data_IF_191785975880
#
_entry.id   IF_191785975880
#
_cell.length_a   1.000
_cell.length_b   1.000
_cell.length_c   1.000
_cell.angle_alpha   90.00
_cell.angle_beta   90.00
_cell.angle_gamma   90.00
#
_symmetry.space_group_name_H-M   'P 1'
#
loop_
_entity.id
_entity.type
_entity.pdbx_description
1 polymer ?
#
# COMPACT_ATOMS: atom_id res chain seq x y z
N UNK A 1 -1.33 -17.40 -1.44
CA UNK A 1 -2.00 -16.35 -2.70
C UNK A 1 -0.49 -16.04 -3.40
N UNK A 2 -0.98 -15.45 -4.58
CA UNK A 2 0.27 -15.11 -5.32
C UNK A 2 -0.24 -13.11 -5.37
N UNK A 3 1.27 -12.94 -4.93
CA UNK A 3 1.50 -11.04 -4.63
C UNK A 3 2.28 -10.43 -5.28
N UNK A 4 1.58 -10.10 -6.16
CA UNK A 4 2.93 -8.49 -6.62
C UNK A 4 2.76 -7.26 -6.14
N UNK A 5 4.20 -6.91 -5.90
CA UNK A 5 4.25 -5.61 -5.53
C UNK A 5 4.38 -4.25 -6.41
N UNK A 6 4.08 -3.11 -6.41
CA UNK A 6 4.40 -1.60 -7.24
C UNK A 6 4.83 -1.05 -6.21
N UNK A 7 6.23 -0.81 -6.61
CA UNK A 7 6.52 0.49 -5.38
C UNK A 7 7.25 1.87 -7.22
N UNK A 8 6.56 2.68 -6.61
CA UNK A 8 6.14 3.69 -7.80
C UNK A 8 7.36 4.60 -7.46
N UNK A 9 7.81 5.07 -6.08
CA UNK A 9 9.06 5.86 -6.02
C UNK A 9 9.76 5.30 -4.47
N UNK A 10 10.87 5.27 -4.20
CA UNK A 10 11.54 5.12 -3.34
C UNK A 10 11.36 5.82 -1.77
N UNK A 11 10.51 7.03 -2.15
CA UNK A 11 10.25 8.06 -1.01
C UNK A 11 11.67 9.01 -0.82
N UNK A 12 12.29 9.12 -1.82
CA UNK A 12 13.86 9.72 -1.65
C UNK A 12 13.94 11.09 -0.65
N UNK A 13 12.86 11.83 -1.21
CA UNK A 13 12.28 13.09 -0.75
C UNK A 13 12.21 13.48 0.58
N UNK A 14 10.76 12.67 0.63
CA UNK A 14 9.85 13.20 2.12
C UNK A 14 10.14 11.96 3.03
N UNK A 15 10.42 10.58 2.94
CA UNK A 15 10.40 9.46 3.40
C UNK A 15 11.68 9.19 4.14
N UNK A 16 12.97 9.87 3.59
CA UNK A 16 13.93 9.48 3.99
C UNK A 16 15.22 10.87 4.48
N UNK A 17 14.30 11.51 5.59
CA UNK A 17 15.07 12.89 5.84
C UNK A 17 16.14 12.57 6.80
N UNK A 18 15.83 10.97 8.11
CA UNK A 18 17.27 10.70 8.68
C UNK A 18 18.33 10.45 7.60
N UNK A 19 18.04 9.81 6.50
CA UNK A 19 19.61 9.79 5.32
C UNK A 19 20.08 10.93 5.06
N UNK A 20 19.25 11.63 5.22
CA UNK A 20 19.75 13.59 4.43
C UNK A 20 20.25 14.28 5.41
N UNK A 21 20.39 13.84 6.21
CA UNK A 21 21.09 14.43 7.79
C UNK A 21 22.56 13.67 7.75
N UNK A 22 22.68 12.50 6.96
CA UNK A 22 24.41 12.56 7.06
C UNK A 22 24.95 13.25 6.20
N UNK A 23 26.30 13.50 6.39
CA UNK A 23 27.09 14.40 5.67
C UNK A 23 27.01 13.58 4.34
N UNK A 24 27.27 14.20 3.11
CA UNK A 24 27.86 13.82 2.06
C UNK A 24 26.62 12.77 1.39
N UNK A 25 25.16 13.43 1.78
CA UNK A 25 24.27 12.30 0.73
C UNK A 25 24.52 12.66 -0.28
N UNK A 26 23.88 11.74 -1.51
CA UNK A 26 22.93 12.16 -2.65
C UNK A 26 22.09 11.24 -2.85
N UNK A 27 21.16 11.95 -4.36
CA UNK A 27 19.65 11.41 -4.45
C UNK A 27 19.75 9.82 -4.67
N UNK A 28 21.13 9.27 -5.60
CA UNK A 28 21.27 8.18 -6.04
C UNK A 28 21.76 6.95 -4.99
N UNK A 29 22.06 8.00 -3.88
CA UNK A 29 22.33 6.99 -2.69
C UNK A 29 21.34 6.46 -1.87
N UNK A 30 20.37 7.66 -1.55
CA UNK A 30 19.32 7.20 -1.13
C UNK A 30 18.32 6.57 -1.28
N UNK A 31 18.10 6.52 -3.03
CA UNK A 31 17.21 5.17 -3.91
C UNK A 31 17.87 4.36 -3.77
N UNK A 32 19.26 4.13 -3.98
CA UNK A 32 19.67 2.62 -3.32
C UNK A 32 19.64 2.09 -2.00
N UNK A 33 20.16 3.14 -1.20
CA UNK A 33 19.56 2.63 0.08
C UNK A 33 17.94 2.18 0.57
N UNK A 34 17.39 3.08 -0.02
CA UNK A 34 15.54 3.04 0.46
C UNK A 34 15.24 1.38 -0.90
N UNK A 35 15.75 1.22 -2.32
CA UNK A 35 15.72 -0.08 -2.63
C UNK A 35 15.88 -1.35 -2.07
N UNK A 36 17.10 -1.18 -1.31
CA UNK A 36 17.88 -2.27 -0.24
C UNK A 36 17.00 -2.86 0.57
N UNK A 37 16.22 -1.86 1.59
CA UNK A 37 15.73 -2.20 2.34
C UNK A 37 14.12 -2.22 2.35
N UNK A 38 13.56 -2.02 0.76
CA UNK A 38 12.27 -2.71 -0.09
C UNK A 38 12.57 -3.87 -0.03
N UNK A 39 14.32 -4.36 -0.71
CA UNK A 39 13.64 -6.20 -1.38
C UNK A 39 13.81 -6.49 0.21
N UNK A 40 14.65 -6.16 1.09
CA UNK A 40 14.32 -7.09 2.41
C UNK A 40 13.70 -7.00 3.57
N UNK A 41 13.34 -5.85 3.40
CA UNK A 41 11.26 -6.08 3.66
C UNK A 41 10.70 -7.24 3.32
N UNK A 42 10.41 -6.83 1.65
CA UNK A 42 9.81 -8.13 1.12
C UNK A 42 10.42 -9.41 1.41
N UNK A 43 11.69 -9.71 1.29
CA UNK A 43 12.32 -10.77 1.57
C UNK A 43 11.96 -11.41 2.64
N UNK A 44 11.50 -10.37 3.64
CA UNK A 44 11.21 -11.09 5.55
C UNK A 44 9.64 -11.62 5.11
N UNK A 45 8.68 -10.95 4.31
CA UNK A 45 7.59 -11.27 4.04
C UNK A 45 7.25 -12.50 2.83
N UNK A 46 8.47 -13.00 2.22
CA UNK A 46 8.36 -14.32 1.71
C UNK A 46 7.80 -13.92 0.08
N UNK A 47 7.60 -12.22 -0.52
CA UNK A 47 7.36 -11.58 -1.87
C UNK A 47 8.69 -11.67 -2.55
N UNK A 48 8.48 -11.83 -3.81
CA UNK A 48 9.17 -12.18 -5.01
C UNK A 48 8.92 -11.56 -6.14
N UNK A 49 7.68 -10.93 -6.24
CA UNK A 49 7.23 -10.35 -7.90
C UNK A 49 7.20 -8.77 -7.11
N UNK A 50 8.23 -8.07 -7.42
CA UNK A 50 8.33 -6.62 -7.14
C UNK A 50 8.78 -5.65 -8.33
N UNK A 51 7.56 -5.24 -8.78
CA UNK A 51 8.47 -3.66 -9.91
C UNK A 51 8.73 -2.31 -9.42
N UNK A 52 9.96 -2.04 -9.95
CA UNK A 52 10.20 -0.97 -8.95
C UNK A 52 10.13 0.11 -10.34
N UNK A 53 9.32 1.14 -10.64
CA UNK A 53 9.05 2.24 -11.26
C UNK A 53 9.45 3.00 -11.21
N UNK A 54 10.55 3.83 -10.58
CA UNK A 54 11.46 4.73 -10.23
C UNK A 54 11.16 6.56 -10.56
N UNK A 55 9.50 6.73 -10.22
CA UNK A 55 9.03 7.54 -10.33
C UNK A 55 9.85 8.33 -9.32
N UNK A 56 9.67 10.06 -9.42
CA UNK A 56 10.38 10.91 -8.49
C UNK A 56 9.26 11.12 -7.47
N UNK A 57 9.53 10.76 -6.27
CA UNK A 57 8.36 11.29 -4.97
C UNK A 57 8.11 13.07 -5.19
N UNK A 58 6.71 13.56 -5.29
CA UNK A 58 6.59 14.35 -5.15
C UNK A 58 6.05 15.14 -6.62
N UNK A 59 6.38 14.69 -7.60
CA UNK A 59 7.10 14.86 -9.30
C UNK A 59 6.72 13.86 -9.61
N UNK A 60 5.56 12.91 -9.33
CA UNK A 60 5.33 11.51 -10.13
C UNK A 60 4.40 11.79 -11.08
N UNK A 61 3.90 13.14 -11.36
CA UNK A 61 2.34 13.31 -12.58
C UNK A 61 2.19 11.83 -12.85
N UNK A 62 1.17 11.63 -11.98
CA UNK A 62 0.19 10.43 -12.44
C UNK A 62 -0.88 10.59 -13.16
N UNK A 63 -1.50 11.46 -13.64
CA UNK A 63 -2.44 12.15 -14.30
C UNK A 63 -1.96 11.59 -15.93
N UNK A 64 -0.41 11.31 -15.87
CA UNK A 64 -0.34 11.38 -17.62
C UNK A 64 -0.60 9.88 -17.97
N UNK A 65 -1.35 9.93 -19.43
CA UNK A 65 -1.74 8.45 -20.11
C UNK A 65 -1.23 7.58 -19.87
N UNK A 66 -0.02 7.91 -20.35
CA UNK A 66 0.85 6.59 -20.45
C UNK A 66 1.39 5.64 -19.17
N UNK A 67 1.21 6.49 -17.78
CA UNK A 67 0.88 5.69 -16.68
C UNK A 67 0.39 5.43 -16.20
N UNK A 68 -1.23 6.01 -16.52
CA UNK A 68 -2.09 5.21 -16.31
C UNK A 68 -2.22 3.97 -16.95
N UNK A 69 -2.30 4.41 -18.34
CA UNK A 69 -2.13 2.76 -19.40
C UNK A 69 -1.34 1.51 -18.74
N UNK A 70 -0.16 2.08 -18.32
CA UNK A 70 0.83 1.00 -18.19
C UNK A 70 0.13 0.32 -16.58
N UNK A 71 -0.57 0.96 -15.46
CA UNK A 71 -0.52 0.46 -14.36
C UNK A 71 -1.95 -0.06 -14.80
N UNK A 72 -3.09 -0.12 -15.93
CA UNK A 72 -3.90 -0.78 -16.48
C UNK A 72 -4.02 -1.98 -17.07
N UNK A 73 -2.09 -1.89 -18.03
CA UNK A 73 -1.97 -2.87 -18.32
C UNK A 73 -1.49 -4.22 -17.78
N UNK A 74 -0.88 -3.94 -16.64
CA UNK A 74 -0.58 -4.69 -15.24
C UNK A 74 -2.07 -5.44 -14.80
N UNK A 75 -3.06 -4.53 -14.24
CA UNK A 75 -4.08 -4.70 -13.85
C UNK A 75 -4.33 -6.12 -14.78
N UNK A 76 -4.41 -5.71 -16.14
CA UNK A 76 -5.01 -6.64 -16.91
C UNK A 76 -4.22 -7.66 -17.20
N UNK A 77 -2.75 -7.71 -17.16
CA UNK A 77 -1.82 -8.70 -17.02
C UNK A 77 -2.32 -9.80 -16.10
N UNK A 78 -1.81 -9.10 -14.63
CA UNK A 78 -2.15 -9.82 -13.74
C UNK A 78 -3.19 -10.63 -13.16
N UNK A 79 -4.55 -9.44 -13.62
CA UNK A 79 -5.27 -9.77 -12.90
C UNK A 79 -5.92 -10.02 -11.30
N UNK A 80 -5.49 -9.41 -10.52
CA UNK A 80 -5.34 -9.56 -9.19
C UNK A 80 -7.14 -9.43 -9.00
N UNK A 81 -7.41 -10.30 -8.05
CA UNK A 81 -8.75 -10.39 -7.02
C UNK A 81 -9.08 -8.91 -6.46
N UNK A 82 -7.52 -8.39 -5.78
CA UNK A 82 -7.51 -7.46 -4.29
C UNK A 82 -6.70 -6.81 -5.28
N UNK A 83 -6.57 -5.22 -4.93
CA UNK A 83 -5.43 -4.03 -4.78
C UNK A 83 -5.65 -3.75 -3.62
N UNK A 84 -4.66 -3.67 -3.00
CA UNK A 84 -4.42 -2.73 -1.73
C UNK A 84 -3.45 -1.60 -1.91
N UNK A 85 -3.85 -0.57 -1.59
CA UNK A 85 -3.32 0.57 -2.27
C UNK A 85 -3.28 1.87 -1.13
N UNK A 86 -3.59 3.14 -1.04
CA UNK A 86 -3.40 4.11 -0.21
C UNK A 86 -4.63 4.40 -0.39
N UNK A 87 -5.46 4.74 1.29
CA UNK A 87 -6.46 5.35 1.29
C UNK A 87 -6.81 6.59 0.86
N UNK A 88 -7.83 6.95 0.91
CA UNK A 88 -8.88 8.25 0.28
C UNK A 88 -8.18 9.86 0.48
N UNK A 89 -7.95 9.79 1.94
CA UNK A 89 -7.02 10.70 2.61
C UNK A 89 -5.93 10.90 2.92
N UNK A 90 -4.76 11.43 2.71
CA UNK A 90 -3.56 11.35 3.49
C UNK A 90 -3.14 13.36 3.56
N UNK A 91 -3.23 14.22 4.74
CA UNK A 91 -2.97 15.37 4.73
C UNK A 91 -1.79 15.63 4.83
N UNK A 92 -0.65 14.72 5.02
CA UNK A 92 0.32 14.91 5.33
C UNK A 92 1.71 14.44 4.09
N UNK A 93 0.37 13.77 3.34
CA UNK A 93 1.33 13.39 1.94
C UNK A 93 0.52 12.94 0.57
N UNK A 94 0.73 14.33 -0.13
CA UNK A 94 -0.44 14.40 -1.29
C UNK A 94 -0.11 13.60 -2.54
N UNK A 95 1.14 12.51 -2.18
CA UNK A 95 1.38 11.31 -3.24
C UNK A 95 0.42 10.19 -2.71
N UNK A 96 0.35 10.13 -1.41
CA UNK A 96 -0.87 9.15 -1.50
C UNK A 96 -1.65 9.24 -2.04
N UNK A 97 -2.53 10.29 -1.51
CA UNK A 97 -3.94 10.50 -2.25
C UNK A 97 -3.82 10.73 -4.26
N UNK A 98 -2.56 11.00 -4.29
CA UNK A 98 -2.08 11.13 -6.01
C UNK A 98 -2.25 9.54 -6.69
N UNK A 99 -1.52 8.26 -6.13
CA UNK A 99 -1.70 7.29 -6.06
C UNK A 99 -2.83 6.39 -5.64
N UNK A 100 -3.92 7.13 -4.99
CA UNK A 100 -5.02 6.16 -4.56
C UNK A 100 -5.67 6.22 -5.97
N UNK A 101 -5.99 8.17 -6.35
CA UNK A 101 -6.65 8.36 -7.99
C UNK A 101 -6.52 7.57 -8.93
N UNK A 102 -5.08 7.92 -9.15
CA UNK A 102 -4.21 6.51 -10.56
C UNK A 102 -4.57 5.17 -9.95
N UNK A 103 -4.33 4.76 -9.48
CA UNK A 103 -4.87 3.27 -9.07
C UNK A 103 -6.26 2.88 -9.17
N UNK A 104 -7.10 4.02 -8.89
CA UNK A 104 -8.77 3.55 -9.15
C UNK A 104 -8.89 4.03 -10.68
N UNK A 105 -8.09 5.08 -11.64
CA UNK A 105 -8.37 5.28 -12.73
C UNK A 105 -8.02 4.17 -13.79
N UNK A 106 -6.75 3.39 -13.28
CA UNK A 106 -6.31 2.79 -13.69
C UNK A 106 -7.34 1.31 -13.96
N UNK A 107 -7.92 0.95 -12.95
CA UNK A 107 -8.81 0.08 -12.81
C UNK A 107 -9.90 0.05 -13.34
N UNK A 108 -10.52 1.48 -13.61
CA UNK A 108 -11.71 1.57 -14.82
C UNK A 108 -11.00 0.75 -16.20
N UNK A 109 -9.68 1.81 -16.60
CA UNK A 109 -9.50 1.74 -17.68
C UNK A 109 -9.04 -0.12 -18.02
N UNK A 110 -9.00 -0.95 -17.02
CA UNK A 110 -8.64 -2.12 -16.99
C UNK A 110 -9.73 -2.98 -17.35
N UNK A 111 -11.19 -2.51 -16.98
CA UNK A 111 -11.96 -3.41 -17.16
C UNK A 111 -13.20 -2.53 -18.47
N UNK A 112 -12.40 -1.70 -19.02
CA UNK A 112 -13.41 -0.84 -20.09
C UNK A 112 -13.06 -1.28 -21.40
N UNK A 113 -13.84 -1.69 -22.56
CA UNK A 113 -13.93 -2.19 -23.80
C UNK A 113 -13.41 -1.44 -24.93
N UNK A 114 -13.32 -0.11 -24.79
CA UNK A 114 -12.94 1.04 -25.96
C UNK A 114 -11.44 1.08 -25.26
N UNK A 115 -10.96 0.31 -24.75
CA UNK A 115 -9.65 0.93 -24.02
C UNK A 115 -8.75 0.25 -24.69
N UNK A 116 -7.55 0.30 -25.58
CA UNK A 116 -7.07 -0.82 -26.18
C UNK A 116 -5.41 -0.69 -25.41
N UNK A 117 -5.66 -1.80 -25.07
CA UNK A 117 -4.03 -2.10 -24.01
C UNK A 117 -3.00 -3.54 -24.01
N UNK A 118 -2.46 -3.48 -23.43
CA UNK A 118 -1.58 -5.08 -23.54
C UNK A 118 -2.51 -6.06 -22.39
N UNK A 119 -2.56 -7.52 -22.58
CA UNK A 119 -3.42 -8.20 -21.01
C UNK A 119 -4.61 -8.54 -21.84
N UNK A 120 -5.47 -8.93 -21.25
CA UNK A 120 -6.60 -9.45 -21.14
C UNK A 120 -7.85 -8.63 -20.10
N UNK A 121 -8.89 -8.14 -20.88
CA UNK A 121 -9.88 -7.35 -20.24
C UNK A 121 -10.30 -8.30 -18.65
N UNK A 122 -9.98 -7.56 -17.78
CA UNK A 122 -10.94 -7.75 -16.58
C UNK A 122 -12.36 -8.52 -16.87
N UNK A 123 -12.64 -9.90 -16.20
CA UNK A 123 -14.14 -10.00 -16.02
C UNK A 123 -14.73 -9.17 -15.46
N UNK A 124 -14.51 -8.77 -14.04
CA UNK A 124 -14.92 -8.36 -13.49
C UNK A 124 -14.15 -7.11 -12.32
N UNK A 125 -14.95 -6.29 -11.59
CA UNK A 125 -14.44 -4.85 -10.94
C UNK A 125 -13.23 -5.63 -9.73
N UNK A 126 -11.96 -5.30 -10.07
CA UNK A 126 -11.12 -5.40 -8.80
C UNK A 126 -11.97 -4.52 -7.26
N UNK A 127 -11.80 -5.73 -6.25
CA UNK A 127 -11.67 -4.96 -5.13
C UNK A 127 -10.49 -4.13 -5.18
N UNK A 128 -10.84 -2.86 -4.36
CA UNK A 128 -10.10 -1.69 -3.73
C UNK A 128 -10.09 -2.08 -2.35
N UNK A 129 -8.86 -2.01 -1.27
CA UNK A 129 -8.67 -1.97 -0.54
C UNK A 129 -7.70 -0.14 0.09
N UNK A 130 -8.45 0.81 0.74
CA UNK A 130 -7.09 1.25 1.24
C UNK A 130 -6.58 1.17 2.61
N UNK A 131 -5.26 0.94 2.76
CA UNK A 131 -4.57 1.05 3.81
C UNK A 131 -4.98 2.10 5.00
N UNK A 132 -4.55 1.87 6.18
CA UNK A 132 -4.19 2.92 7.03
C UNK A 132 -3.90 3.60 6.98
N UNK A 133 -4.25 5.24 6.67
CA UNK A 133 -2.79 6.32 6.62
C UNK A 133 -1.95 6.02 7.99
N UNK A 134 -1.04 7.51 8.06
CA UNK A 134 -0.15 7.31 9.27
C UNK A 134 -0.86 8.10 10.21
N UNK A 135 -1.52 9.15 10.05
CA UNK A 135 -2.46 9.81 11.08
C UNK A 135 -3.80 9.81 10.81
N UNK A 136 -4.26 8.63 11.18
CA UNK A 136 -5.38 8.38 10.73
C UNK A 136 -6.82 8.78 10.98
N UNK A 137 -6.50 9.57 12.65
CA UNK A 137 -7.74 10.64 13.53
C UNK A 137 -7.99 11.97 12.34
N UNK A 138 -6.68 12.19 11.53
CA UNK A 138 -6.84 13.81 11.22
C UNK A 138 -7.43 13.21 9.60
N UNK A 139 -6.79 12.28 8.87
CA UNK A 139 -7.49 11.94 7.41
C UNK A 139 -8.29 11.45 7.78
N UNK A 140 -9.81 11.63 8.88
CA UNK A 140 -11.26 10.98 8.89
C UNK A 140 -11.04 9.37 8.39
N UNK A 141 -9.95 8.77 8.05
CA UNK A 141 -10.03 7.47 8.32
C UNK A 141 -11.70 6.48 9.24
N UNK A 142 -12.30 6.09 8.75
CA UNK A 142 -12.73 4.98 9.33
C UNK A 142 -12.83 3.36 8.67
N UNK A 143 -12.44 2.77 9.48
CA UNK A 143 -11.84 1.03 9.40
C UNK A 143 -13.47 0.64 9.18
N UNK A 144 -13.64 -0.29 7.81
CA UNK A 144 -14.43 -1.11 7.70
C UNK A 144 -14.14 -2.38 7.13
N UNK A 145 -12.80 -2.70 7.24
CA UNK A 145 -12.37 -4.06 7.28
C UNK A 145 -11.42 -4.09 7.92
N UNK A 146 -11.55 -5.23 9.03
CA UNK A 146 -10.33 -5.23 9.80
C UNK A 146 -9.99 -6.83 10.00
N UNK A 147 -8.40 -7.03 9.64
CA UNK A 147 -7.92 -8.62 9.28
C UNK A 147 -7.13 -8.45 10.51
N UNK A 148 -7.11 -10.09 11.13
CA UNK A 148 -6.59 -10.18 12.42
C UNK A 148 -4.59 -10.61 11.45
N UNK A 149 -4.00 -10.19 12.02
CA UNK A 149 -2.32 -10.26 11.81
C UNK A 149 -1.49 -10.78 13.49
N UNK A 150 -2.24 -11.85 14.15
CA UNK A 150 -1.86 -11.98 15.35
C UNK A 150 -0.75 -13.04 15.09
N UNK A 151 -0.18 -14.00 14.22
CA UNK A 151 -0.07 -14.82 14.03
C UNK A 151 1.19 -14.12 13.17
N UNK A 152 0.56 -13.49 12.39
CA UNK A 152 2.44 -12.53 11.51
C UNK A 152 2.85 -11.70 12.22
N UNK A 153 2.42 -10.73 13.27
CA UNK A 153 2.73 -9.61 13.48
C UNK A 153 4.27 -9.74 13.74
N UNK A 154 5.18 -11.12 14.10
CA UNK A 154 6.60 -10.87 14.43
C UNK A 154 7.27 -11.03 13.01
N UNK A 155 6.60 -11.54 11.95
CA UNK A 155 7.01 -11.12 10.31
C UNK A 155 6.84 -9.69 10.18
N UNK A 156 5.82 -8.78 10.05
CA UNK A 156 5.58 -7.95 10.19
C UNK A 156 6.84 -7.27 11.21
N UNK A 157 7.03 -7.15 12.28
CA UNK A 157 7.74 -6.16 12.73
C UNK A 157 9.18 -6.49 12.27
N UNK A 158 9.89 -7.60 11.81
CA UNK A 158 10.95 -8.18 10.96
C UNK A 158 11.06 -7.13 10.01
N UNK A 159 9.75 -7.22 9.52
CA UNK A 159 9.71 -6.59 7.87
C UNK A 159 10.25 -4.95 7.81
N UNK A 160 9.35 -4.40 8.52
CA UNK A 160 9.53 -2.76 9.46
C UNK A 160 10.76 -2.47 9.91
N UNK A 161 11.62 -3.85 10.16
CA UNK A 161 12.93 -3.16 11.21
C UNK A 161 14.12 -3.24 9.78
N UNK A 162 13.59 -3.56 8.55
CA UNK A 162 14.50 -3.28 7.44
C UNK A 162 14.54 -2.24 7.01
N UNK A 163 13.87 -0.94 7.51
CA UNK A 163 13.77 0.30 6.74
C UNK A 163 14.43 1.04 8.06
N UNK A 164 15.76 1.52 8.12
CA UNK A 164 16.57 2.14 8.95
C UNK A 164 15.99 3.75 8.78
N UNK A 165 15.66 4.16 7.79
CA UNK A 165 15.40 5.37 7.20
C UNK A 165 14.28 5.67 7.61
N UNK A 166 13.67 5.21 8.31
CA UNK A 166 12.08 5.37 9.39
C UNK A 166 11.96 4.54 10.26
N UNK A 167 13.33 3.89 11.13
CA UNK A 167 13.02 3.49 12.45
C UNK A 167 12.32 3.92 13.60
N UNK A 168 11.75 5.09 13.41
CA UNK A 168 11.18 5.86 14.81
C UNK A 168 9.80 5.13 14.29
N UNK A 169 8.95 4.95 13.24
CA UNK A 169 7.63 4.57 12.78
C UNK A 169 7.39 3.11 13.26
N UNK A 170 8.65 2.24 13.96
CA UNK A 170 8.47 0.56 13.99
C UNK A 170 7.50 0.66 15.09
N UNK A 171 7.80 1.53 16.01
CA UNK A 171 7.09 1.60 17.84
C UNK A 171 5.23 1.92 17.41
N UNK A 172 5.20 2.86 16.34
CA UNK A 172 3.86 3.64 15.97
C UNK A 172 3.42 2.38 15.62
N UNK A 173 3.73 1.92 14.27
CA UNK A 173 2.47 0.89 13.86
C UNK A 173 2.26 -0.05 14.67
N UNK A 174 3.70 -0.46 15.31
CA UNK A 174 3.24 -1.67 16.49
C UNK A 174 2.03 -1.22 17.52
N UNK A 175 2.16 -0.14 18.30
CA UNK A 175 0.70 0.23 18.48
C UNK A 175 -0.37 0.24 17.99
N UNK A 176 -0.53 0.83 16.31
CA UNK A 176 -1.90 0.69 15.79
C UNK A 176 -2.10 -0.69 15.67
N UNK A 177 -1.26 -1.52 15.39
CA UNK A 177 -2.26 -2.79 15.08
C UNK A 177 -2.36 -3.56 16.66
N UNK A 178 -1.80 -3.05 17.40
CA UNK A 178 -2.41 -3.21 19.00
C UNK A 178 -3.79 -3.15 19.13
N UNK A 179 -3.83 -1.41 18.92
CA UNK A 179 -5.20 -0.83 18.95
C UNK A 179 -5.92 -1.31 17.91
N UNK A 180 -5.89 -1.83 16.74
CA UNK A 180 -6.89 -2.36 15.61
C UNK A 180 -7.06 -4.12 16.01
N UNK A 181 -6.28 -4.70 16.52
CA UNK A 181 -6.20 -6.04 17.70
C UNK A 181 -7.12 -5.69 18.76
N UNK A 182 -7.49 -4.62 19.76
CA UNK A 182 -8.46 -4.11 20.58
C UNK A 182 -9.69 -4.26 19.60
N UNK A 183 -10.14 -3.56 18.48
CA UNK A 183 -10.92 -3.46 18.04
C UNK A 183 -11.89 -4.54 17.58
N UNK A 184 -10.93 -5.21 16.62
CA UNK A 184 -11.09 -6.75 16.15
C UNK A 184 -11.77 -7.29 17.20
N UNK A 185 -11.30 -7.69 18.65
CA UNK A 185 -11.82 -8.77 20.15
C UNK A 185 -13.07 -7.66 20.29
N UNK A 186 -13.20 -6.70 20.39
CA UNK A 186 -14.23 -6.16 20.79
C UNK A 186 -15.43 -6.18 19.29
N UNK A 187 -15.13 -6.48 18.57
CA UNK A 187 -16.20 -6.41 17.60
C UNK A 187 -16.56 -7.88 17.06
N UNK A 188 -16.07 -8.55 17.57
CA UNK A 188 -16.14 -10.29 17.02
C UNK A 188 -16.40 -11.21 17.76
N UNK A 189 -16.16 -10.14 19.31
CA UNK A 189 -16.13 -11.22 20.87
C UNK A 189 -14.94 -12.31 20.79
N UNK A 190 -14.10 -12.52 19.20
CA UNK A 190 -12.97 -13.59 19.40
C UNK A 190 -11.52 -12.56 20.52
N UNK A 191 -11.68 -13.58 21.54
CA UNK A 191 -10.28 -13.19 22.42
C UNK A 191 -9.03 -13.29 21.92
N UNK A 192 -8.66 -14.28 20.87
CA UNK A 192 -7.71 -14.65 20.22
C UNK A 192 -6.72 -13.54 19.76
N UNK A 193 -7.55 -12.42 19.29
CA UNK A 193 -7.37 -11.77 18.57
C UNK A 193 -6.58 -10.52 18.97
N UNK A 194 -5.17 -10.65 19.03
CA UNK A 194 -4.09 -9.44 19.45
C UNK A 194 -3.79 -8.18 18.73
N UNK A 195 -3.70 -8.47 17.35
CA UNK A 195 -2.90 -7.64 16.52
C UNK A 195 -4.02 -7.83 15.46
N UNK A 196 -3.78 -6.49 14.76
CA UNK A 196 -5.13 -6.21 13.65
C UNK A 196 -4.80 -4.94 12.50
N UNK A 197 -4.88 -5.39 11.10
CA UNK A 197 -4.44 -4.15 10.65
C UNK A 197 -5.94 -3.75 9.62
N UNK A 198 -6.77 -2.72 9.54
CA UNK A 198 -7.63 -2.22 9.40
C UNK A 198 -7.48 -1.42 7.73
N UNK A 199 -8.58 -1.78 6.94
CA UNK A 199 -8.71 -0.86 5.78
C UNK A 199 -9.68 -0.20 5.57
N UNK A 200 -9.57 0.91 4.31
CA UNK A 200 -11.53 1.10 3.93
C UNK A 200 -11.67 0.31 2.47
N UNK A 201 -12.70 0.61 2.08
CA UNK A 201 -13.53 0.00 0.76
C UNK A 201 -13.40 0.80 -0.19
N UNK A 202 -13.24 0.79 -1.11
CA UNK A 202 -13.32 1.62 -2.61
C UNK A 202 -15.10 1.13 -2.60
N UNK A 203 -15.40 0.20 -2.47
CA UNK A 203 -16.73 -0.09 -3.27
C UNK A 203 -17.73 -1.37 -2.08
N UNK A 204 -19.06 -0.58 -2.05
CA UNK A 204 -19.74 -1.11 -0.77
C UNK A 204 -19.69 -3.09 -1.20
N UNK A 205 -19.94 -3.59 0.03
CA UNK A 205 -19.96 -5.20 -0.46
C UNK A 205 -21.46 -5.06 -0.59
N UNK A 206 -21.48 -6.46 -2.13
CA UNK A 206 -22.34 -6.86 -2.52
C UNK A 206 -22.32 -8.67 -2.79
N UNK A 207 -23.27 -8.81 -2.33
CA UNK A 207 -23.40 -10.21 -2.31
C UNK A 207 -25.02 -10.96 -1.45
N UNK A 208 -25.25 -11.89 -2.00
CA UNK A 208 -26.07 -12.44 -1.53
C UNK A 208 -27.05 -12.63 -0.20
N UNK A 209 -26.17 -12.61 0.61
CA UNK A 209 -26.23 -13.10 2.35
C UNK A 209 -25.38 -11.58 2.88
N UNK A 210 -26.01 -10.93 4.20
CA UNK A 210 -25.21 -10.19 5.22
C UNK A 210 -24.10 -11.09 5.94
N UNK A 211 -22.80 -10.54 5.43
CA UNK A 211 -21.44 -10.85 5.80
C UNK A 211 -21.29 -10.12 7.31
#
# INVERSE_FOLDING_TARGET
AKVKVVILSYGVRGESNDLWNEPGQTKENVERIRKEETLAAAACLGVTDIEFWDYDDYYMELEDPAKVDRLASLIRTFNPYHIITHGDLDLLNPDHDAVNKFVFKATVLAISNGVQLEGTKTSKQTRIFGFEPHQSEICDFKPEVIIDITETIEMKKKAMNCFKAQGHLIEYYGYKAFIRGNHARRLSGNQSYKWAESFTRRFPYVGEWLV
#
